data_IF_464183174861
#
_entry.id   IF_464183174861
#
_cell.length_a   1.000
_cell.length_b   1.000
_cell.length_c   1.000
_cell.angle_alpha   90.00
_cell.angle_beta   90.00
_cell.angle_gamma   90.00
#
_symmetry.space_group_name_H-M   'P 1'
#
loop_
_entity.id
_entity.type
_entity.pdbx_description
1 polymer ?
#
# COMPACT_ATOMS: atom_id res chain seq x y z
N UNK A 1 -7.20 -6.57 2.05
CA UNK A 1 -7.43 -5.31 1.53
C UNK A 1 -6.74 -4.65 2.96
N UNK A 2 -5.90 -2.98 2.37
CA UNK A 2 -6.05 -1.75 3.22
C UNK A 2 -6.13 -0.75 3.33
N UNK A 3 -6.70 -0.29 4.41
CA UNK A 3 -7.05 1.24 4.78
C UNK A 3 -6.71 2.19 5.66
N UNK A 4 -6.33 3.19 5.55
CA UNK A 4 -5.56 4.18 6.11
C UNK A 4 -6.82 5.35 5.91
N UNK A 5 -6.67 5.63 7.54
CA UNK A 5 -7.42 6.87 7.82
C UNK A 5 -7.24 8.28 8.42
N UNK A 6 -6.81 9.17 8.03
CA UNK A 6 -6.81 10.70 8.56
C UNK A 6 -7.75 11.08 9.36
N UNK A 7 -8.11 11.12 10.75
CA UNK A 7 -8.70 12.12 11.52
C UNK A 7 -8.90 13.26 10.88
N UNK A 8 -10.33 14.00 10.53
CA UNK A 8 -10.00 15.63 10.62
C UNK A 8 -10.15 16.20 11.31
N UNK A 9 -9.82 15.79 12.79
CA UNK A 9 -10.43 16.60 14.16
C UNK A 9 -8.98 16.19 14.86
N UNK A 10 -8.55 17.16 16.38
CA UNK A 10 -7.79 17.09 16.70
C UNK A 10 -8.00 16.33 18.21
N UNK A 11 -8.63 15.27 18.41
CA UNK A 11 -8.33 14.44 19.23
C UNK A 11 -7.89 13.07 18.59
N UNK A 12 -6.48 12.52 20.09
CA UNK A 12 -5.94 11.18 20.21
C UNK A 12 -7.20 10.26 20.23
N UNK A 13 -7.37 9.05 19.29
CA UNK A 13 -8.08 8.40 19.36
C UNK A 13 -7.35 7.08 20.50
N UNK A 14 -8.27 6.55 21.18
CA UNK A 14 -7.80 4.87 22.14
C UNK A 14 -7.40 4.62 20.68
N UNK A 15 -6.44 3.11 21.22
CA UNK A 15 -6.23 2.40 20.27
C UNK A 15 -7.34 1.26 19.65
N UNK A 16 -8.46 1.04 20.75
CA UNK A 16 -9.70 0.10 20.84
C UNK A 16 -10.73 0.27 19.32
N UNK A 17 -10.52 2.24 19.71
CA UNK A 17 -11.23 2.42 18.43
C UNK A 17 -10.94 2.20 16.87
N UNK A 18 -10.00 1.32 16.72
CA UNK A 18 -9.88 0.89 15.43
C UNK A 18 -11.09 -0.25 14.81
N UNK A 19 -11.14 -1.03 16.00
CA UNK A 19 -12.43 -2.38 15.96
C UNK A 19 -13.64 -1.63 16.15
N UNK A 20 -13.61 -0.50 16.46
CA UNK A 20 -14.97 0.42 16.26
C UNK A 20 -15.25 0.71 15.65
N UNK A 21 -14.35 1.21 14.55
CA UNK A 21 -14.61 1.92 13.10
C UNK A 21 -14.77 1.15 12.38
N UNK A 22 -14.02 0.07 12.56
CA UNK A 22 -13.96 -1.42 10.93
C UNK A 22 -15.96 -1.64 11.51
N UNK A 23 -16.43 -1.85 12.70
CA UNK A 23 -17.72 -2.52 12.74
C UNK A 23 -18.37 -1.38 12.00
N UNK A 24 -18.48 -0.30 12.16
CA UNK A 24 -19.02 0.96 11.75
C UNK A 24 -18.94 0.88 10.03
N UNK A 25 -17.76 0.57 9.42
CA UNK A 25 -18.07 0.96 8.24
C UNK A 25 -17.91 0.04 7.42
N UNK A 26 -17.91 -1.51 8.23
CA UNK A 26 -17.93 -2.69 7.45
C UNK A 26 -19.13 -2.61 6.39
N UNK A 27 -18.61 -3.32 5.15
CA UNK A 27 -19.88 -3.34 4.25
C UNK A 27 -20.18 -2.30 3.33
N UNK A 28 -19.73 -0.68 3.69
CA UNK A 28 -19.55 0.57 3.01
C UNK A 28 -18.07 0.36 2.06
N UNK A 29 -18.70 0.96 0.92
CA UNK A 29 -17.85 1.26 -0.44
C UNK A 29 -17.14 2.18 0.02
N UNK A 30 -15.79 1.81 0.06
CA UNK A 30 -14.59 3.14 0.55
C UNK A 30 -13.60 3.44 -1.00
N UNK A 31 -13.57 4.77 -1.34
CA UNK A 31 -12.25 5.13 -2.39
C UNK A 31 -11.89 6.07 -1.64
N UNK A 32 -10.90 6.01 -2.26
CA UNK A 32 -9.20 7.02 -2.17
C UNK A 32 -9.25 7.88 -2.56
N UNK A 33 -9.09 9.20 -1.33
CA UNK A 33 -9.03 10.46 -1.54
C UNK A 33 -10.57 10.86 -1.03
N UNK A 34 -11.91 10.46 -0.98
CA UNK A 34 -12.66 10.59 -0.05
C UNK A 34 -12.65 10.66 1.16
N UNK A 35 -13.84 11.71 1.63
CA UNK A 35 -14.02 12.07 3.02
C UNK A 35 -15.54 10.97 3.46
N UNK A 36 -15.31 10.29 4.46
CA UNK A 36 -16.25 9.30 5.12
C UNK A 36 -16.63 9.88 6.41
N UNK A 37 -18.27 10.31 6.43
CA UNK A 37 -18.36 10.55 8.31
C UNK A 37 -18.72 9.22 8.96
N UNK A 38 -18.75 8.96 10.04
CA UNK A 38 -18.56 8.20 10.94
C UNK A 38 -19.47 8.39 12.51
N UNK A 39 -20.45 8.08 12.70
CA UNK A 39 -21.27 8.48 13.88
C UNK A 39 -20.41 7.60 14.99
N UNK A 40 -19.50 8.32 15.74
CA UNK A 40 -18.67 7.67 16.68
C UNK A 40 -19.19 8.00 17.86
N UNK A 41 -19.68 7.43 19.49
CA UNK A 41 -19.94 8.34 20.54
C UNK A 41 -21.32 9.21 20.64
N UNK A 42 -22.11 8.76 19.17
CA UNK A 42 -23.24 9.98 19.34
C UNK A 42 -22.96 11.53 18.34
N UNK A 43 -21.10 11.38 18.02
CA UNK A 43 -20.46 12.47 16.88
C UNK A 43 -20.16 11.75 15.65
N UNK A 44 -20.91 12.90 14.48
CA UNK A 44 -20.14 12.77 13.42
C UNK A 44 -19.08 12.94 13.46
N UNK A 45 -17.97 12.44 13.31
CA UNK A 45 -16.52 12.23 12.68
C UNK A 45 -16.05 12.13 11.16
N UNK A 46 -15.13 13.03 11.01
CA UNK A 46 -14.85 12.94 9.77
C UNK A 46 -13.77 12.40 9.61
N UNK A 47 -13.34 11.18 8.58
CA UNK A 47 -11.76 10.80 8.39
C UNK A 47 -11.96 10.92 6.58
N UNK A 48 -10.58 11.31 6.18
CA UNK A 48 -10.58 11.32 5.29
C UNK A 48 -9.91 9.93 4.32
N UNK A 49 -10.08 9.62 3.69
CA UNK A 49 -9.17 7.96 3.05
C UNK A 49 -7.62 8.44 2.43
N UNK A 50 -7.33 8.44 3.19
CA UNK A 50 -5.35 8.89 2.95
C UNK A 50 -4.85 7.60 1.99
N UNK A 51 -5.39 6.42 2.08
CA UNK A 51 -4.68 5.36 1.23
C UNK A 51 -5.66 3.93 0.84
N UNK A 52 -5.84 3.50 0.16
CA UNK A 52 -6.59 2.18 0.28
C UNK A 52 -5.93 1.23 -0.83
N UNK A 53 -6.00 0.10 -0.18
CA UNK A 53 -5.34 -1.19 -1.41
C UNK A 53 -6.89 -2.42 -1.41
N UNK A 54 -7.44 -2.31 -2.78
CA UNK A 54 -7.13 -1.84 -3.97
C UNK A 54 -8.04 -0.35 -3.93
N UNK A 55 -7.71 0.46 -4.80
CA UNK A 55 -7.85 2.36 -4.27
C UNK A 55 -9.73 2.23 -4.34
N UNK A 56 -10.32 1.24 -4.81
CA UNK A 56 -11.60 1.03 -4.41
C UNK A 56 -12.05 -0.23 -4.03
N UNK A 57 -13.01 -0.22 -2.62
CA UNK A 57 -13.22 -1.58 -2.40
C UNK A 57 -14.34 -1.66 -1.37
N UNK A 58 -15.13 -2.91 -1.22
CA UNK A 58 -16.25 -2.98 0.03
C UNK A 58 -15.44 -3.42 1.12
N UNK A 59 -15.72 -2.78 2.42
CA UNK A 59 -15.23 -2.83 3.56
C UNK A 59 -15.36 -4.56 4.15
N UNK A 60 -14.49 -5.22 4.11
CA UNK A 60 -14.80 -6.79 5.03
C UNK A 60 -14.25 -6.58 6.35
N UNK A 61 -14.84 -8.12 6.65
CA UNK A 61 -13.57 -7.99 8.14
C UNK A 61 -12.17 -8.61 8.09
N UNK A 62 -11.63 -8.68 7.02
CA UNK A 62 -10.58 -9.13 7.11
C UNK A 62 -9.51 -7.81 6.62
N UNK A 63 -10.51 -6.80 6.15
CA UNK A 63 -9.91 -5.64 6.16
C UNK A 63 -8.80 -4.82 7.41
N UNK A 64 -7.52 -4.61 6.81
CA UNK A 64 -6.45 -3.69 7.94
C UNK A 64 -6.66 -2.20 7.88
N UNK A 65 -6.61 -1.62 8.86
CA UNK A 65 -7.33 -0.50 9.12
C UNK A 65 -6.18 0.29 10.02
N UNK A 66 -5.76 1.06 9.98
CA UNK A 66 -4.72 2.15 10.18
C UNK A 66 -5.39 3.28 10.36
N UNK A 67 -4.95 4.10 11.34
CA UNK A 67 -5.56 5.63 12.01
C UNK A 67 -3.87 6.42 11.64
N UNK A 68 -3.77 7.39 10.58
CA UNK A 68 -2.93 8.54 10.79
C UNK A 68 -2.46 9.18 11.53
N UNK A 69 -1.61 9.28 12.84
CA UNK A 69 -1.70 10.34 13.75
C UNK A 69 -0.67 11.85 13.44
N UNK A 70 0.04 11.96 12.17
CA UNK A 70 0.32 13.27 12.13
C UNK A 70 -0.06 13.60 10.90
N UNK A 71 0.69 14.59 9.88
CA UNK A 71 0.52 15.51 8.61
C UNK A 71 0.85 14.28 7.72
N UNK A 72 2.20 13.77 8.06
CA UNK A 72 2.91 12.67 6.95
C UNK A 72 2.01 11.33 6.94
N UNK A 73 1.55 10.79 5.78
CA UNK A 73 1.24 9.53 5.35
C UNK A 73 2.60 8.61 5.75
N UNK A 74 2.14 7.44 6.76
CA UNK A 74 3.33 6.58 7.10
C UNK A 74 2.88 5.27 6.44
N UNK A 75 3.38 4.60 5.86
CA UNK A 75 3.00 2.99 4.98
C UNK A 75 4.44 1.79 5.71
N UNK A 76 3.68 1.04 6.30
CA UNK A 76 4.45 -0.04 6.46
C UNK A 76 3.85 -1.59 5.80
N UNK A 77 4.89 -1.90 5.53
CA UNK A 77 4.54 -3.34 4.38
C UNK A 77 5.29 -4.12 4.79
N UNK A 78 4.83 -5.42 5.30
CA UNK A 78 5.03 -6.87 5.85
C UNK A 78 5.47 -7.52 4.77
N UNK A 79 6.18 -8.23 4.53
CA UNK A 79 6.60 -9.31 3.75
C UNK A 79 6.83 -10.62 4.47
N UNK A 80 6.52 -11.72 4.49
CA UNK A 80 6.76 -13.00 4.54
C UNK A 80 8.46 -13.41 4.05
N UNK A 81 8.97 -12.39 2.99
CA UNK A 81 9.90 -13.00 2.32
C UNK A 81 11.20 -11.66 2.57
N UNK A 82 12.40 -12.03 2.83
CA UNK A 82 13.42 -11.20 2.97
C UNK A 82 13.50 -10.29 1.73
N UNK A 83 13.35 -9.34 2.18
CA UNK A 83 13.84 -7.78 0.83
C UNK A 83 15.38 -8.05 0.87
N UNK A 84 15.81 -8.31 -0.30
CA UNK A 84 17.40 -8.20 -0.64
C UNK A 84 17.44 -6.90 -1.02
N UNK A 85 17.19 -6.02 -1.81
CA UNK A 85 17.31 -4.87 -2.21
C UNK A 85 16.11 -4.05 -2.57
N UNK A 86 16.30 -2.40 -2.55
CA UNK A 86 15.51 -2.11 -2.74
C UNK A 86 16.24 -1.09 -4.30
N UNK A 87 14.98 -0.31 -4.57
CA UNK A 87 15.56 0.38 -6.40
C UNK A 87 14.80 0.84 -6.43
N UNK A 88 15.24 2.63 -6.64
CA UNK A 88 14.37 3.59 -7.06
C UNK A 88 14.48 4.08 -8.41
N UNK A 89 13.55 4.42 -9.41
CA UNK A 89 12.97 4.01 -10.79
C UNK A 89 11.56 5.54 -10.78
N UNK A 90 11.99 6.64 -10.94
CA UNK A 90 11.44 7.59 -11.07
C UNK A 90 10.41 7.81 -10.06
N UNK A 91 9.38 7.92 -10.27
CA UNK A 91 7.79 7.80 -9.13
C UNK A 91 7.53 6.24 -8.62
N UNK A 92 8.42 5.51 -8.39
CA UNK A 92 8.30 3.78 -8.45
C UNK A 92 9.07 3.26 -7.37
N UNK A 93 9.26 2.10 -6.60
CA UNK A 93 9.93 1.58 -5.60
C UNK A 93 9.97 0.65 -6.01
N UNK A 94 11.13 -0.05 -6.52
CA UNK A 94 11.30 -1.27 -6.69
C UNK A 94 11.81 -2.59 -5.29
N UNK A 95 10.89 -3.76 -4.78
CA UNK A 95 11.54 -3.98 -4.23
C UNK A 95 11.58 -5.62 -4.48
N UNK A 96 13.20 -6.01 -4.16
CA UNK A 96 13.68 -7.17 -4.81
C UNK A 96 13.90 -8.08 -3.73
N UNK A 97 13.29 -9.22 -4.01
CA UNK A 97 13.36 -10.41 -3.03
C UNK A 97 14.27 -11.72 -3.82
N UNK A 98 14.96 -13.22 -3.33
CA UNK A 98 15.16 -13.87 -4.39
C UNK A 98 14.99 -14.64 -5.70
N UNK A 99 13.52 -14.77 -5.67
CA UNK A 99 13.52 -15.00 -6.78
C UNK A 99 12.05 -13.64 -7.67
N UNK A 100 11.64 -12.74 -6.91
CA UNK A 100 10.58 -12.13 -6.94
C UNK A 100 11.06 -10.24 -6.99
N UNK A 101 10.39 -9.47 -8.36
CA UNK A 101 10.37 -8.52 -8.31
C UNK A 101 8.78 -7.87 -7.89
N UNK A 102 8.52 -7.04 -7.18
CA UNK A 102 7.72 -6.51 -6.71
C UNK A 102 8.11 -4.65 -7.06
N UNK A 103 7.10 -3.96 -7.46
CA UNK A 103 6.75 -2.44 -7.65
C UNK A 103 5.93 -1.68 -7.16
N UNK A 104 6.44 -0.42 -6.74
CA UNK A 104 5.19 0.08 -6.01
C UNK A 104 5.33 1.25 -6.22
N UNK A 105 3.79 2.17 -6.72
CA UNK A 105 4.27 3.62 -6.76
C UNK A 105 5.03 4.37 -5.68
N UNK A 106 4.87 5.47 -6.13
CA UNK A 106 5.41 6.47 -5.31
C UNK A 106 4.65 6.69 -3.87
N UNK A 107 3.27 6.13 -4.03
CA UNK A 107 2.12 6.13 -2.91
C UNK A 107 1.91 4.53 -2.22
N UNK A 108 3.18 3.66 -2.63
CA UNK A 108 3.01 2.38 -2.34
C UNK A 108 2.18 1.47 -2.81
N UNK A 109 1.14 1.99 -3.94
CA UNK A 109 0.31 0.91 -4.48
C UNK A 109 0.93 -0.10 -5.36
N UNK A 110 0.64 -1.34 -5.38
CA UNK A 110 0.88 -2.71 -6.52
C UNK A 110 0.81 -1.88 -7.82
N UNK A 111 1.92 -1.87 -8.54
CA UNK A 111 2.24 -1.38 -9.75
C UNK A 111 2.18 -3.18 -11.09
N UNK A 112 3.47 -3.43 -10.40
CA UNK A 112 3.55 -5.31 -10.73
C UNK A 112 4.44 -6.39 -9.78
N UNK A 113 4.41 -7.45 -10.07
CA UNK A 113 4.86 -8.53 -9.36
C UNK A 113 5.02 -9.52 -9.89
N UNK A 114 5.98 -10.52 -10.25
CA UNK A 114 6.39 -11.20 -10.61
C UNK A 114 7.70 -12.05 -10.43
N UNK A 115 7.48 -13.38 -10.15
CA UNK A 115 8.64 -14.28 -10.04
C UNK A 115 9.06 -14.72 -10.96
N UNK A 116 10.71 -14.51 -11.05
CA UNK A 116 11.60 -14.78 -12.15
C UNK A 116 12.54 -16.35 -11.68
N UNK A 117 12.44 -17.12 -12.61
CA UNK A 117 13.30 -18.22 -12.44
C UNK A 117 14.48 -17.86 -12.78
N UNK A 118 15.94 -18.57 -11.70
CA UNK A 118 17.37 -18.00 -11.89
C UNK A 118 17.06 -16.56 -12.58
N UNK A 119 16.79 -15.53 -11.73
CA UNK A 119 16.79 -14.00 -11.28
C UNK A 119 18.18 -14.20 -10.88
N UNK A 120 18.95 -12.72 -11.66
CA UNK A 120 20.41 -12.77 -11.91
C UNK A 120 20.72 -11.21 -11.25
N UNK A 121 19.88 -10.30 -12.23
CA UNK A 121 20.36 -9.27 -11.93
C UNK A 121 18.51 -8.22 -12.09
N UNK A 122 18.41 -6.80 -11.46
CA UNK A 122 17.57 -5.90 -11.89
C UNK A 122 18.62 -4.50 -11.69
N UNK A 123 18.23 -3.49 -12.73
CA UNK A 123 18.32 -2.22 -12.75
C UNK A 123 17.84 -1.34 -12.89
N UNK A 124 17.69 -0.42 -12.45
CA UNK A 124 16.63 0.89 -13.11
C UNK A 124 17.45 1.76 -13.68
N UNK A 125 17.32 2.40 -14.80
CA UNK A 125 17.03 3.82 -15.12
C UNK A 125 15.93 5.14 -14.76
N UNK A 126 16.10 6.36 -15.29
CA UNK A 126 15.08 7.46 -15.13
C UNK A 126 13.63 6.32 -14.65
N UNK A 127 12.89 5.91 -15.85
CA UNK A 127 11.93 5.10 -16.42
C UNK A 127 11.63 4.23 -16.94
N UNK A 128 12.84 3.05 -16.54
CA UNK A 128 12.55 1.95 -17.29
C UNK A 128 13.59 1.13 -16.30
N UNK A 129 12.73 -0.12 -15.49
CA UNK A 129 13.53 -1.63 -15.01
C UNK A 129 13.67 -2.58 -16.13
N UNK A 130 15.13 -2.62 -15.63
CA UNK A 130 15.79 -3.93 -16.45
C UNK A 130 15.58 -4.85 -15.83
N UNK A 131 15.37 -6.58 -15.88
CA UNK A 131 15.73 -7.53 -15.16
C UNK A 131 16.13 -8.83 -16.26
N UNK A 132 17.25 -9.02 -15.79
CA UNK A 132 18.19 -10.71 -16.65
C UNK A 132 18.14 -11.47 -15.79
N UNK A 133 17.11 -12.59 -16.12
CA UNK A 133 16.60 -13.96 -15.82
C UNK A 133 16.71 -15.26 -16.01
N UNK A 134 16.43 -16.39 -15.93
CA UNK A 134 16.78 -17.49 -16.58
C UNK A 134 18.61 -17.80 -16.92
N UNK A 135 18.67 -17.48 -15.64
CA UNK A 135 20.44 -17.57 -15.37
C UNK A 135 21.08 -16.56 -16.15
N UNK A 136 20.82 -15.57 -17.02
CA UNK A 136 20.96 -14.77 -18.07
C UNK A 136 20.57 -14.45 -19.11
N UNK A 137 20.26 -15.50 -19.55
CA UNK A 137 19.09 -15.71 -21.06
C UNK A 137 18.55 -14.87 -21.53
N UNK A 138 17.57 -14.27 -20.84
CA UNK A 138 16.27 -13.40 -20.61
C UNK A 138 16.42 -12.25 -20.54
N UNK A 139 16.24 -11.14 -21.10
CA UNK A 139 16.14 -9.49 -20.24
C UNK A 139 14.60 -9.62 -20.22
N UNK A 140 14.26 -8.63 -19.15
CA UNK A 140 12.67 -7.96 -19.38
C UNK A 140 12.78 -6.29 -19.15
N UNK A 141 11.86 -5.91 -20.24
CA UNK A 141 12.07 -3.97 -19.73
C UNK A 141 10.66 -3.88 -19.30
N UNK A 142 10.38 -2.93 -18.56
CA UNK A 142 9.58 -2.47 -17.97
C UNK A 142 9.42 -1.06 -17.80
N UNK A 143 8.59 -0.35 -18.86
CA UNK A 143 8.52 1.40 -18.73
C UNK A 143 7.76 1.56 -18.05
N UNK A 144 7.68 3.03 -17.23
CA UNK A 144 6.96 3.61 -16.26
C UNK A 144 6.58 5.00 -17.03
#
# INVERSE_FOLDING_TARGET
MKLVLKPLFEVELPPEFVDILKTKIKGREIKEGEIIEIDLLGKPLKFEVIYAEPKEFKVKEDTKIELSSGKELILDFEFDKVIKNVILVERNIVILFEDEVLVLSENGHKIYNEKFEGLKEVRGTKNTLVIVYENGKRIRLIHF
#
